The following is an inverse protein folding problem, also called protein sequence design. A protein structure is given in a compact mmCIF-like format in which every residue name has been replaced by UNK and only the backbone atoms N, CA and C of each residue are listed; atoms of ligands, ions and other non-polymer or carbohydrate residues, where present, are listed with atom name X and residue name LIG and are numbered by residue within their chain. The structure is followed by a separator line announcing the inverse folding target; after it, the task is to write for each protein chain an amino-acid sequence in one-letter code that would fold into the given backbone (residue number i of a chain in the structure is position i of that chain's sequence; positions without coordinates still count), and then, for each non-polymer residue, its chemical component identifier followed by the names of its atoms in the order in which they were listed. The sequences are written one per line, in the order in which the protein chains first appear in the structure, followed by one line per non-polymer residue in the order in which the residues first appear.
data_IF_180388587971
#
_entry.id   IF_180388587971
#
_cell.length_a   1.000
_cell.length_b   1.000
_cell.length_c   1.000
_cell.angle_alpha   90.00
_cell.angle_beta   90.00
_cell.angle_gamma   90.00
#
_symmetry.space_group_name_H-M   'P 1'
#
loop_
_entity.id
_entity.type
_entity.pdbx_description
1 polymer ?
#
# COMPACT_ATOMS: atom_id res chain seq x y z
N UNK A 1 -35.28 -14.59 21.46
CA UNK A 1 -33.19 -15.10 21.11
C UNK A 1 -33.18 -13.64 21.76
N UNK A 2 -32.16 -14.05 23.47
CA UNK A 2 -31.54 -12.64 23.30
C UNK A 2 -30.42 -12.22 22.91
N UNK A 3 -30.21 -11.30 21.96
CA UNK A 3 -28.92 -10.63 21.64
C UNK A 3 -28.34 -9.59 22.32
N UNK A 4 -27.37 -10.67 22.58
CA UNK A 4 -26.46 -9.74 23.54
C UNK A 4 -25.72 -8.61 23.23
N UNK A 5 -26.31 -7.17 22.71
CA UNK A 5 -25.63 -6.03 22.03
C UNK A 5 -24.56 -6.05 22.40
N UNK A 6 -23.53 -6.40 21.92
CA UNK A 6 -22.34 -5.87 21.83
C UNK A 6 -22.43 -4.30 21.92
N UNK A 7 -21.89 -3.90 22.40
CA UNK A 7 -21.75 -2.19 22.68
C UNK A 7 -21.08 -1.65 21.40
N UNK A 8 -21.37 -0.94 20.22
CA UNK A 8 -20.57 -0.43 19.28
C UNK A 8 -19.41 0.52 19.81
N UNK A 9 -18.42 0.82 19.91
CA UNK A 9 -17.36 1.66 19.69
C UNK A 9 -17.60 2.96 19.27
N UNK A 10 -17.32 3.25 19.40
CA UNK A 10 -17.26 5.21 19.02
C UNK A 10 -17.19 5.44 17.77
N UNK A 11 -16.14 4.61 17.10
CA UNK A 11 -15.51 4.54 15.55
C UNK A 11 -16.39 3.76 15.19
N UNK A 12 -16.75 2.45 15.62
CA UNK A 12 -17.81 1.56 14.76
C UNK A 12 -19.60 2.15 14.92
N UNK A 13 -19.54 3.20 15.50
CA UNK A 13 -21.30 3.93 15.59
C UNK A 13 -21.14 4.89 14.52
N UNK A 14 -19.45 5.62 14.25
CA UNK A 14 -19.52 6.85 13.03
C UNK A 14 -19.42 6.11 11.80
N UNK A 15 -18.78 4.83 11.64
CA UNK A 15 -18.93 3.88 10.46
C UNK A 15 -20.42 3.71 10.05
N UNK A 16 -20.71 3.21 10.50
CA UNK A 16 -22.43 3.17 10.82
C UNK A 16 -23.54 4.23 9.97
N UNK A 17 -23.17 5.22 11.28
CA UNK A 17 -23.27 6.52 10.19
C UNK A 17 -23.23 6.79 9.02
N UNK A 18 -21.49 6.61 8.88
CA UNK A 18 -21.44 6.66 7.21
C UNK A 18 -22.18 5.72 6.33
N UNK A 19 -21.69 4.31 6.64
CA UNK A 19 -23.39 3.64 5.70
C UNK A 19 -24.53 4.62 5.31
N UNK A 20 -24.95 4.49 6.51
CA UNK A 20 -26.14 4.98 6.60
C UNK A 20 -26.44 6.46 5.46
N UNK A 21 -25.53 6.90 5.23
CA UNK A 21 -25.51 8.58 4.14
C UNK A 21 -25.11 7.27 2.91
N UNK A 22 -24.62 6.59 2.67
CA UNK A 22 -24.27 5.89 1.53
C UNK A 22 -25.34 5.32 0.88
N UNK A 23 -26.08 4.11 1.72
CA UNK A 23 -27.64 4.02 1.40
C UNK A 23 -28.60 4.98 1.43
N UNK A 24 -28.80 6.08 1.78
CA UNK A 24 -29.05 7.74 1.40
C UNK A 24 -29.18 8.21 0.16
N UNK A 25 -27.93 7.58 -0.71
CA UNK A 25 -27.78 7.53 -1.71
C UNK A 25 -26.56 8.83 -1.83
N UNK A 26 -26.00 9.18 -1.04
CA UNK A 26 -24.60 9.79 -0.76
C UNK A 26 -23.36 9.27 -0.66
N UNK A 27 -23.23 9.04 -2.34
CA UNK A 27 -21.42 8.19 -2.14
C UNK A 27 -20.35 8.91 -1.63
N UNK A 28 -20.73 10.36 -1.59
CA UNK A 28 -19.66 11.22 -1.23
C UNK A 28 -20.51 12.39 -0.32
N UNK A 29 -20.40 13.03 1.10
CA UNK A 29 -20.80 13.05 2.33
C UNK A 29 -19.82 14.65 2.51
N UNK A 30 -20.45 15.48 3.58
CA UNK A 30 -19.84 15.94 4.12
C UNK A 30 -19.36 15.72 5.58
N UNK A 31 -18.53 16.29 6.30
CA UNK A 31 -18.64 16.33 7.65
C UNK A 31 -19.49 16.92 8.18
N UNK A 32 -20.24 17.60 7.75
CA UNK A 32 -21.90 18.19 8.54
C UNK A 32 -23.15 17.39 8.40
N UNK A 33 -23.26 16.60 7.41
CA UNK A 33 -23.66 15.40 6.89
C UNK A 33 -23.52 14.08 7.69
N UNK A 34 -22.19 13.98 7.89
CA UNK A 34 -21.92 13.00 9.04
C UNK A 34 -22.24 13.34 10.37
N UNK A 35 -21.69 14.27 11.04
CA UNK A 35 -21.68 14.75 12.60
C UNK A 35 -23.94 14.61 12.70
N UNK A 36 -24.44 15.09 11.60
CA UNK A 36 -26.20 14.97 11.93
C UNK A 36 -26.70 13.54 12.11
N UNK A 37 -25.52 12.67 10.56
CA UNK A 37 -26.07 11.62 10.42
C UNK A 37 -25.56 11.02 11.94
N UNK A 38 -24.53 10.81 12.38
CA UNK A 38 -23.66 10.32 13.51
C UNK A 38 -24.74 10.52 14.68
N UNK A 39 -25.17 11.71 14.99
CA UNK A 39 -26.18 11.97 16.26
C UNK A 39 -27.47 11.47 16.07
N UNK A 40 -28.03 11.74 14.67
CA UNK A 40 -29.56 11.00 14.60
C UNK A 40 -29.43 10.07 15.11
N UNK A 41 -28.59 8.97 14.65
CA UNK A 41 -28.50 7.84 15.02
C UNK A 41 -28.53 7.00 16.53
N UNK A 42 -27.17 8.05 17.38
CA UNK A 42 -26.86 7.92 18.38
C UNK A 42 -26.85 8.89 19.11
N UNK A 43 -27.78 9.52 19.10
CA UNK A 43 -27.90 10.49 20.13
C UNK A 43 -26.95 10.78 21.90
N UNK A 44 -27.15 9.58 22.30
CA UNK A 44 -26.36 9.48 23.88
C UNK A 44 -25.20 9.91 23.38
N UNK A 45 -24.51 9.67 22.26
CA UNK A 45 -23.06 9.18 22.03
C UNK A 45 -22.23 9.97 21.37
N UNK A 46 -23.13 11.12 20.48
CA UNK A 46 -22.91 12.22 19.49
C UNK A 46 -23.59 13.55 20.01
N UNK A 47 -24.15 13.78 20.99
CA UNK A 47 -25.34 14.83 20.80
C UNK A 47 -23.90 15.45 22.32
N UNK A 48 -24.81 16.59 22.31
CA UNK A 48 -23.80 17.70 22.92
C UNK A 48 -24.09 17.76 23.99
N UNK A 49 -23.27 17.40 25.17
CA UNK A 49 -23.48 17.49 27.06
C UNK A 49 -24.19 17.97 27.25
N UNK A 50 -25.62 17.94 28.22
CA UNK A 50 -26.68 18.47 28.67
C UNK A 50 -27.69 19.00 27.30
N UNK A 51 -27.58 18.62 26.49
CA UNK A 51 -28.36 18.75 25.27
C UNK A 51 -28.09 17.38 23.87
N UNK A 52 -28.07 16.08 24.62
CA UNK A 52 -27.87 14.93 23.54
C UNK A 52 -29.10 14.85 23.23
N UNK A 53 -30.14 14.99 23.24
CA UNK A 53 -31.36 15.07 22.23
C UNK A 53 -31.88 16.17 21.45
N UNK A 54 -31.06 17.39 21.67
CA UNK A 54 -31.14 18.54 20.85
C UNK A 54 -30.54 19.33 19.97
N UNK A 55 -28.79 18.75 20.66
CA UNK A 55 -27.35 19.01 19.25
C UNK A 55 -26.53 18.21 19.11
N UNK A 56 -25.81 18.53 18.19
CA UNK A 56 -25.10 17.44 17.87
C UNK A 56 -23.67 17.72 18.39
N UNK A 57 -22.76 17.38 18.82
CA UNK A 57 -21.25 17.69 19.31
C UNK A 57 -20.33 17.47 18.11
N UNK A 58 -20.31 18.28 17.52
CA UNK A 58 -19.22 18.36 16.33
C UNK A 58 -17.89 17.54 16.61
N UNK A 59 -17.55 18.50 17.50
CA UNK A 59 -16.14 17.92 18.10
C UNK A 59 -16.10 16.71 18.13
N UNK A 60 -16.60 16.04 18.43
CA UNK A 60 -17.10 14.53 19.01
C UNK A 60 -16.40 13.36 17.65
N UNK A 61 -17.13 13.92 16.61
CA UNK A 61 -17.18 13.35 15.63
C UNK A 61 -15.70 13.96 14.48
N UNK A 62 -15.59 14.85 14.79
CA UNK A 62 -14.41 15.95 13.94
C UNK A 62 -13.16 14.85 14.54
N UNK A 63 -13.06 15.14 15.76
CA UNK A 63 -11.83 13.89 16.58
C UNK A 63 -11.57 12.72 16.03
N UNK A 64 -12.82 12.17 15.30
CA UNK A 64 -12.37 10.48 15.12
C UNK A 64 -12.23 10.48 13.14
N UNK A 65 -12.56 11.85 12.62
CA UNK A 65 -12.12 11.80 11.53
C UNK A 65 -11.19 12.49 11.43
N UNK A 66 -10.43 13.25 12.20
CA UNK A 66 -9.48 14.21 12.17
C UNK A 66 -8.29 13.66 12.59
N UNK A 67 -7.24 14.17 12.77
CA UNK A 67 -5.52 13.56 13.25
C UNK A 67 -5.25 12.22 13.19
N UNK A 68 -4.24 11.47 13.70
CA UNK A 68 -3.23 10.45 13.22
C UNK A 68 -4.22 9.37 13.65
N UNK A 69 -5.07 9.13 14.94
CA UNK A 69 -6.16 7.97 14.92
C UNK A 69 -7.20 7.89 14.19
N UNK A 70 -7.31 9.25 13.19
CA UNK A 70 -9.15 9.74 12.79
C UNK A 70 -9.34 8.12 11.90
N UNK A 71 -10.53 7.98 11.22
CA UNK A 71 -10.92 6.97 10.33
C UNK A 71 -10.26 6.91 9.39
N UNK A 72 -9.85 8.28 7.93
CA UNK A 72 -8.94 8.28 7.12
C UNK A 72 -8.08 7.83 7.21
N UNK A 73 -7.07 8.17 8.52
CA UNK A 73 -5.56 7.29 8.80
C UNK A 73 -6.04 6.08 9.06
N UNK A 74 -6.65 5.26 9.18
CA UNK A 74 -6.92 3.85 9.35
C UNK A 74 -7.47 3.54 8.03
N UNK A 75 -7.60 4.05 7.25
CA UNK A 75 -8.28 3.61 5.75
C UNK A 75 -9.40 3.38 6.03
N UNK A 76 -10.29 3.28 6.88
CA UNK A 76 -11.57 3.10 6.54
C UNK A 76 -12.75 4.12 5.82
N UNK A 77 -12.10 5.60 5.62
CA UNK A 77 -13.07 6.72 4.88
C UNK A 77 -11.46 6.66 4.23
N UNK A 78 -12.12 8.23 3.51
CA UNK A 78 -11.13 8.73 2.55
C UNK A 78 -11.37 9.74 2.16
N UNK A 79 -10.76 11.04 2.35
CA UNK A 79 -11.14 12.43 2.32
C UNK A 79 -10.53 13.01 0.46
N UNK A 80 -12.09 12.80 0.38
CA UNK A 80 -12.27 13.57 -1.72
C UNK A 80 -12.56 14.78 -1.95
N UNK A 81 -12.68 15.56 -0.98
CA UNK A 81 -12.23 17.20 -1.14
C UNK A 81 -12.26 18.12 0.30
N UNK A 82 -12.69 19.25 0.11
CA UNK A 82 -12.59 20.27 1.21
C UNK A 82 -13.44 20.01 1.95
N UNK A 83 -13.67 19.34 2.88
CA UNK A 83 -14.64 19.01 4.05
C UNK A 83 -15.50 17.76 3.21
N UNK A 84 -15.37 16.96 2.44
CA UNK A 84 -16.21 15.55 1.90
C UNK A 84 -15.06 14.71 1.40
N UNK A 85 -15.65 13.27 2.33
CA UNK A 85 -15.75 11.77 2.85
C UNK A 85 -16.52 11.10 2.04
N UNK A 86 -15.85 9.66 1.68
CA UNK A 86 -16.62 8.57 1.59
C UNK A 86 -15.74 7.45 2.24
N UNK A 87 -16.90 6.35 2.02
CA UNK A 87 -16.17 4.99 2.83
C UNK A 87 -15.19 4.32 1.66
N UNK A 88 -14.06 4.01 2.65
CA UNK A 88 -13.17 2.57 1.45
C UNK A 88 -13.76 1.67 1.62
N UNK A 89 -13.58 0.45 0.31
CA UNK A 89 -13.56 -0.78 0.61
C UNK A 89 -13.64 -1.72 1.67
N UNK A 90 -12.71 -1.42 2.74
CA UNK A 90 -12.20 -2.07 3.78
C UNK A 90 -13.16 -1.28 4.79
N UNK A 91 -13.50 0.10 4.91
CA UNK A 91 -14.68 0.85 5.53
C UNK A 91 -16.11 -0.01 5.53
N UNK A 92 -16.58 -0.05 4.24
CA UNK A 92 -17.53 -1.11 3.61
C UNK A 92 -17.96 -2.34 4.25
N UNK A 93 -16.99 -3.30 3.78
CA UNK A 93 -16.07 -4.25 4.83
C UNK A 93 -16.79 -4.61 6.42
N UNK A 94 -15.42 -3.71 7.02
CA UNK A 94 -15.79 -3.54 8.48
C UNK A 94 -17.57 -3.37 8.85
N UNK A 95 -18.53 -2.52 8.16
CA UNK A 95 -19.65 -2.00 8.46
C UNK A 95 -20.75 -3.27 8.12
N UNK A 96 -20.13 -4.29 7.31
CA UNK A 96 -20.69 -5.26 7.24
C UNK A 96 -20.69 -6.60 8.11
N UNK A 97 -19.12 -6.34 8.21
CA UNK A 97 -19.06 -7.55 9.90
C UNK A 97 -19.40 -7.15 10.88
N UNK A 98 -19.54 -5.71 11.34
CA UNK A 98 -19.89 -5.12 12.26
C UNK A 98 -21.68 -5.52 12.37
N UNK A 99 -22.39 -5.30 10.99
CA UNK A 99 -24.19 -5.65 10.52
C UNK A 99 -23.89 -7.11 10.78
N UNK A 100 -23.10 -8.04 10.64
CA UNK A 100 -23.31 -9.29 11.04
C UNK A 100 -23.12 -10.12 12.35
N UNK A 101 -22.83 -8.96 13.49
CA UNK A 101 -22.28 -9.53 14.43
C UNK A 101 -21.15 -10.10 14.68
N UNK A 102 -20.16 -9.56 13.67
CA UNK A 102 -18.78 -10.36 13.67
C UNK A 102 -18.14 -9.35 14.81
N UNK A 103 -16.76 -10.57 15.58
CA UNK A 103 -15.70 -9.31 16.09
C UNK A 103 -14.82 -8.84 14.95
N UNK A 104 -15.32 -7.63 15.54
CA UNK A 104 -14.25 -6.74 14.30
C UNK A 104 -13.02 -6.32 15.34
N UNK A 105 -11.92 -6.48 14.98
CA UNK A 105 -10.58 -6.19 15.48
C UNK A 105 -10.70 -4.70 15.95
N UNK A 106 -10.02 -5.02 17.41
CA UNK A 106 -10.51 -3.53 18.27
C UNK A 106 -9.85 -2.52 17.19
N UNK A 107 -10.98 -1.77 17.49
CA UNK A 107 -10.61 0.10 16.46
C UNK A 107 -9.75 0.78 17.41
N UNK A 108 -8.99 0.33 18.44
CA UNK A 108 -7.20 0.85 19.29
C UNK A 108 -6.04 0.55 18.24
N UNK A 109 -6.11 -1.08 18.47
CA UNK A 109 -5.00 -1.17 17.39
C UNK A 109 -5.31 -0.35 15.97
N UNK A 110 -3.65 0.25 16.00
CA UNK A 110 -3.49 0.70 15.06
C UNK A 110 -3.19 -0.05 13.25
N UNK A 111 -3.97 -0.65 13.31
CA UNK A 111 -4.15 -0.98 11.10
C UNK A 111 -2.54 0.28 11.49
N UNK A 112 -1.52 -0.46 11.54
CA UNK A 112 -0.33 -0.21 10.91
C UNK A 112 -0.59 0.22 9.25
N UNK A 113 -0.32 1.09 8.97
CA UNK A 113 0.19 1.93 7.66
C UNK A 113 0.64 0.55 6.73
N UNK A 114 1.13 -0.96 7.12
CA UNK A 114 1.20 -2.34 6.91
C UNK A 114 0.67 -2.87 6.01
N UNK A 115 -0.02 -2.36 5.29
CA UNK A 115 0.37 -2.47 3.76
C UNK A 115 1.90 -1.75 3.30
N UNK A 116 2.79 -3.02 3.10
CA UNK A 116 4.27 -2.32 3.15
C UNK A 116 3.97 -1.47 1.70
N UNK A 117 3.95 -0.08 1.93
CA UNK A 117 4.34 1.02 0.34
C UNK A 117 5.32 0.53 0.71
N UNK A 118 5.76 0.20 -0.95
CA UNK A 118 7.12 0.15 -1.48
C UNK A 118 7.98 1.06 -0.94
N UNK A 119 9.04 1.04 -0.04
CA UNK A 119 10.02 1.94 0.15
C UNK A 119 10.35 2.75 -0.73
N UNK A 120 10.76 4.24 -0.67
CA UNK A 120 10.69 4.93 -1.82
C UNK A 120 12.33 4.55 -2.46
N UNK A 121 13.32 4.11 -2.03
CA UNK A 121 14.23 3.45 -2.88
C UNK A 121 14.30 2.31 -3.79
N UNK A 122 13.19 1.79 -2.98
CA UNK A 122 12.80 0.22 -3.74
C UNK A 122 11.99 0.33 -5.04
N UNK A 123 10.92 1.71 -4.78
CA UNK A 123 9.74 2.23 -5.65
C UNK A 123 11.03 2.99 -6.82
N UNK A 124 12.18 3.94 -6.65
CA UNK A 124 13.12 4.19 -8.14
C UNK A 124 13.59 3.01 -8.37
N UNK A 125 14.42 2.09 -7.44
CA UNK A 125 14.41 0.77 -8.42
C UNK A 125 13.71 -0.08 -9.30
N UNK A 126 12.48 -0.20 -8.95
CA UNK A 126 11.68 -0.80 -10.08
C UNK A 126 11.26 0.05 -11.27
N UNK A 127 11.25 1.27 -10.84
CA UNK A 127 11.11 2.12 -11.87
C UNK A 127 12.15 1.84 -13.06
N UNK A 128 13.40 1.87 -12.56
CA UNK A 128 14.51 1.82 -13.29
C UNK A 128 14.59 0.13 -14.22
N UNK A 129 14.46 -1.01 -13.09
CA UNK A 129 14.43 -1.75 -13.83
C UNK A 129 13.17 -2.13 -14.79
N UNK A 130 12.17 -1.79 -14.97
CA UNK A 130 10.97 -1.98 -15.58
C UNK A 130 11.26 -1.24 -16.70
N UNK A 131 11.64 -0.32 -17.05
CA UNK A 131 12.23 0.14 -18.05
C UNK A 131 13.70 0.19 -18.40
N UNK A 132 14.27 -0.56 -17.90
CA UNK A 132 15.32 -1.19 -18.58
C UNK A 132 15.62 -2.10 -19.93
N UNK A 133 16.60 -1.98 -20.35
CA UNK A 133 16.55 -2.34 -22.02
C UNK A 133 16.05 -3.88 -22.13
N UNK A 134 17.00 -4.32 -21.20
CA UNK A 134 17.34 -6.05 -20.91
C UNK A 134 15.36 -6.48 -20.45
N UNK A 135 14.66 -5.27 -19.91
CA UNK A 135 13.41 -5.97 -19.13
C UNK A 135 13.17 -5.69 -20.53
N UNK A 136 12.76 -5.21 -21.68
CA UNK A 136 12.03 -4.73 -22.60
C UNK A 136 12.22 -6.17 -23.57
N UNK A 137 13.80 -6.62 -23.70
CA UNK A 137 14.15 -7.29 -24.71
C UNK A 137 13.05 -8.80 -24.44
N UNK A 138 13.28 -8.81 -23.09
CA UNK A 138 12.69 -9.66 -22.34
C UNK A 138 10.96 -10.31 -22.57
N UNK A 139 10.33 -9.82 -22.48
CA UNK A 139 9.10 -9.29 -23.25
C UNK A 139 8.83 -9.35 -24.58
N UNK A 140 10.08 -8.52 -25.39
CA UNK A 140 9.72 -8.98 -26.76
C UNK A 140 10.17 -10.46 -26.83
N UNK A 141 10.33 -11.51 -26.25
CA UNK A 141 11.38 -12.55 -26.59
C UNK A 141 12.34 -12.42 -27.45
N UNK A 142 13.10 -11.13 -27.40
CA UNK A 142 14.23 -11.26 -27.72
C UNK A 142 15.55 -11.35 -26.86
N UNK A 143 15.90 -12.40 -26.13
CA UNK A 143 16.79 -12.65 -25.34
C UNK A 143 17.64 -13.12 -25.84
N UNK A 144 17.89 -13.28 -27.68
CA UNK A 144 19.20 -13.27 -27.83
C UNK A 144 19.89 -12.06 -28.41
N UNK A 145 19.44 -10.88 -28.52
CA UNK A 145 20.17 -9.34 -28.37
C UNK A 145 20.98 -9.34 -27.36
N UNK A 146 20.87 -9.62 -25.85
CA UNK A 146 21.29 -8.85 -24.78
C UNK A 146 22.88 -8.63 -25.07
N UNK A 147 23.53 -7.67 -24.47
CA UNK A 147 24.89 -7.46 -24.34
C UNK A 147 25.20 -7.34 -22.90
N UNK A 148 26.25 -7.39 -22.97
CA UNK A 148 27.28 -7.44 -21.34
C UNK A 148 26.66 -5.57 -20.47
N UNK A 149 27.00 -4.94 -21.83
CA UNK A 149 26.68 -3.76 -21.27
C UNK A 149 24.93 -3.46 -20.67
N UNK A 150 24.06 -4.09 -21.61
CA UNK A 150 22.84 -4.12 -20.90
C UNK A 150 22.58 -4.43 -19.66
N UNK A 151 23.34 -5.86 -19.29
CA UNK A 151 23.24 -6.31 -17.78
C UNK A 151 23.81 -5.40 -16.50
N UNK A 152 25.13 -5.22 -16.88
CA UNK A 152 25.72 -3.79 -16.31
C UNK A 152 24.82 -3.03 -15.93
N UNK A 153 24.40 -2.04 -16.74
CA UNK A 153 23.15 -1.61 -16.63
C UNK A 153 22.25 -1.74 -15.49
N UNK A 154 21.68 -3.25 -15.91
CA UNK A 154 20.33 -3.62 -15.23
C UNK A 154 20.75 -4.05 -13.92
N UNK A 155 22.03 -4.57 -13.32
CA UNK A 155 22.77 -4.30 -11.87
C UNK A 155 23.45 -3.25 -11.24
N UNK A 156 23.13 -1.98 -12.13
CA UNK A 156 23.75 -0.88 -11.63
C UNK A 156 25.13 -0.57 -11.83
N UNK A 157 25.87 -1.74 -12.44
CA UNK A 157 27.20 -1.96 -12.04
C UNK A 157 27.72 -0.93 -12.83
N UNK A 158 29.39 -0.39 -12.72
CA UNK A 158 30.02 0.14 -13.46
C UNK A 158 30.78 -0.63 -14.12
N UNK A 159 32.21 -0.40 -14.73
CA UNK A 159 33.10 -1.06 -15.68
C UNK A 159 34.13 -1.27 -14.49
N UNK A 160 34.09 -0.76 -13.21
CA UNK A 160 35.00 -0.76 -12.00
C UNK A 160 34.19 -1.43 -10.94
N UNK A 161 33.56 -2.50 -11.17
CA UNK A 161 32.45 -2.91 -9.90
C UNK A 161 33.58 -4.28 -8.97
N UNK A 162 34.83 -4.86 -9.65
CA UNK A 162 35.40 -5.44 -9.03
C UNK A 162 34.97 -6.43 -8.27
N UNK A 163 35.08 -6.15 -7.16
CA UNK A 163 34.82 -7.02 -5.87
C UNK A 163 33.41 -6.89 -5.54
N UNK A 164 32.77 -5.66 -5.48
CA UNK A 164 31.17 -5.20 -5.51
C UNK A 164 30.63 -6.05 -6.82
N UNK A 165 30.50 -7.20 -7.45
CA UNK A 165 30.06 -7.84 -8.35
C UNK A 165 29.20 -8.78 -7.60
N UNK A 166 29.52 -9.58 -7.05
CA UNK A 166 28.73 -10.40 -6.15
C UNK A 166 27.86 -9.99 -5.06
N UNK A 167 28.46 -8.41 -4.37
CA UNK A 167 27.56 -7.73 -3.35
C UNK A 167 26.36 -7.21 -4.26
N UNK A 168 26.43 -6.71 -5.35
CA UNK A 168 25.49 -6.09 -6.21
C UNK A 168 24.91 -7.17 -7.01
N UNK A 169 25.09 -8.09 -7.27
CA UNK A 169 24.21 -9.31 -7.50
C UNK A 169 22.78 -9.86 -6.44
N UNK A 170 23.58 -9.79 -5.34
CA UNK A 170 23.16 -10.74 -3.76
C UNK A 170 22.06 -9.18 -3.49
N UNK A 171 22.41 -8.47 -3.56
CA UNK A 171 21.61 -7.17 -2.67
C UNK A 171 20.24 -6.66 -4.05
N UNK A 172 20.40 -7.30 -5.21
CA UNK A 172 19.30 -6.85 -5.96
C UNK A 172 18.30 -7.82 -5.80
N UNK A 173 18.89 -9.00 -5.58
CA UNK A 173 17.95 -10.22 -5.50
C UNK A 173 17.53 -9.71 -4.06
N UNK A 174 18.42 -9.55 -3.25
CA UNK A 174 17.15 -9.22 -1.61
C UNK A 174 16.52 -8.10 -1.78
N UNK A 175 16.57 -7.42 -2.53
CA UNK A 175 15.53 -5.80 -2.98
C UNK A 175 14.34 -6.72 -3.71
N UNK A 176 14.73 -7.09 -4.95
CA UNK A 176 13.34 -8.16 -5.31
C UNK A 176 12.47 -9.02 -4.78
N UNK A 177 13.43 -9.64 -3.47
CA UNK A 177 12.55 -10.44 -2.50
C UNK A 177 11.42 -9.39 -1.41
N UNK A 178 12.39 -8.31 -1.20
CA UNK A 178 11.37 -7.58 -0.25
C UNK A 178 10.66 -6.81 -0.97
N UNK A 179 10.71 -6.51 -2.33
CA UNK A 179 9.65 -5.94 -3.37
C UNK A 179 8.18 -6.69 -3.52
N UNK A 180 8.84 -8.43 -3.67
CA UNK A 180 7.45 -9.16 -3.76
C UNK A 180 6.94 -9.28 -2.65
N UNK A 181 7.35 -9.65 -1.54
CA UNK A 181 6.95 -9.00 -0.09
C UNK A 181 5.94 -8.42 -0.06
N UNK A 182 6.65 -6.82 -0.46
CA UNK A 182 5.44 -5.41 -0.44
C UNK A 182 4.20 -5.79 -1.57
N UNK A 183 4.45 -6.13 -2.37
CA UNK A 183 3.11 -6.64 -3.80
C UNK A 183 2.65 -7.76 -3.24
N UNK A 184 2.63 -8.83 -2.61
CA UNK A 184 2.28 -9.80 -1.78
C UNK A 184 0.40 -9.24 -1.88
N UNK A 185 0.20 -8.00 -1.15
CA UNK A 185 -1.22 -7.89 -1.19
C UNK A 185 -1.64 -7.06 -1.95
N UNK A 186 -1.25 -6.88 -2.86
CA UNK A 186 -1.77 -6.45 -4.35
C UNK A 186 -0.55 -5.24 -4.95
N UNK A 187 -1.32 -5.33 -6.20
CA UNK A 187 -0.68 -3.85 -7.03
C UNK A 187 -0.49 -2.90 -6.34
N UNK A 188 1.16 -2.41 -6.75
CA UNK A 188 0.68 -0.84 -6.30
C UNK A 188 1.94 0.23 -7.25
N UNK A 189 1.06 1.35 -7.18
CA UNK A 189 1.36 2.72 -8.24
C UNK A 189 2.58 2.72 -7.66
N UNK A 190 3.70 3.06 -8.83
CA UNK A 190 5.12 3.64 -8.83
C UNK A 190 4.79 4.98 -9.17
N UNK A 191 6.14 5.69 -8.37
CA UNK A 191 6.01 6.77 -8.88
C UNK A 191 5.60 7.22 -10.35
N UNK A 192 6.35 6.40 -11.45
CA UNK A 192 6.20 6.79 -13.20
C UNK A 192 4.39 6.60 -13.33
N UNK A 193 3.51 6.07 -12.85
CA UNK A 193 2.45 5.74 -12.96
C UNK A 193 2.16 4.57 -13.41
N UNK A 194 3.02 3.40 -13.30
CA UNK A 194 3.17 2.28 -13.53
C UNK A 194 2.68 1.53 -12.63
N UNK A 195 1.56 0.52 -12.78
CA UNK A 195 1.41 -0.60 -11.80
C UNK A 195 2.30 -1.43 -11.90
N UNK A 196 3.53 -1.57 -10.80
CA UNK A 196 3.97 -2.99 -10.21
C UNK A 196 3.10 -3.67 -9.83
N UNK A 197 3.53 -5.04 -10.01
CA UNK A 197 2.52 -6.99 -9.79
C UNK A 197 3.51 -7.14 -9.54
N UNK A 198 3.11 -8.33 -8.36
CA UNK A 198 4.03 -9.48 -8.18
C UNK A 198 4.92 -9.91 -9.49
N UNK A 199 3.92 -10.82 -10.48
CA UNK A 199 4.26 -11.19 -11.62
C UNK A 199 5.23 -10.52 -12.26
N UNK A 200 5.34 -8.88 -12.16
CA UNK A 200 6.47 -8.62 -12.90
C UNK A 200 7.87 -8.42 -12.12
N UNK A 201 7.72 -8.36 -10.85
CA UNK A 201 8.76 -9.15 -9.72
C UNK A 201 9.54 -10.10 -10.20
N UNK A 202 8.78 -11.25 -10.36
CA UNK A 202 8.96 -12.43 -11.05
C UNK A 202 9.82 -12.47 -12.29
N UNK A 203 9.35 -11.62 -13.29
CA UNK A 203 10.26 -11.53 -14.32
C UNK A 203 11.42 -10.83 -14.28
N UNK A 204 11.45 -10.14 -13.41
CA UNK A 204 12.70 -9.82 -13.00
C UNK A 204 13.73 -10.26 -12.26
N UNK A 205 13.39 -11.23 -11.20
CA UNK A 205 13.84 -12.30 -10.66
C UNK A 205 14.16 -13.08 -11.90
N UNK A 206 13.22 -13.41 -12.74
CA UNK A 206 14.02 -14.48 -14.23
C UNK A 206 14.82 -13.72 -14.94
N UNK A 207 15.23 -12.24 -14.76
CA UNK A 207 15.82 -11.74 -15.84
C UNK A 207 17.21 -11.80 -15.38
N UNK A 208 17.23 -11.68 -14.06
CA UNK A 208 18.77 -11.69 -12.93
C UNK A 208 19.08 -12.68 -12.97
N UNK A 209 18.38 -14.00 -13.25
CA UNK A 209 18.76 -15.34 -13.06
C UNK A 209 20.01 -15.61 -14.84
N UNK A 210 18.88 -15.47 -15.52
CA UNK A 210 19.29 -15.66 -17.13
C UNK A 210 20.02 -14.77 -17.31
N UNK A 211 20.55 -13.08 -16.66
CA UNK A 211 21.51 -12.79 -17.37
C UNK A 211 23.04 -13.17 -16.83
N UNK A 212 23.19 -13.44 -15.37
CA UNK A 212 23.53 -14.02 -14.30
C UNK A 212 24.51 -15.24 -15.13
N UNK A 213 23.89 -15.85 -15.91
CA UNK A 213 24.15 -17.58 -16.59
C UNK A 213 24.34 -17.18 -17.58
N UNK A 214 24.13 -15.93 -18.82
CA UNK A 214 24.68 -15.73 -20.22
C UNK A 214 25.97 -15.33 -19.99
N UNK A 215 25.93 -14.58 -18.58
CA UNK A 215 27.37 -13.87 -18.47
C UNK A 215 28.01 -14.04 -18.02
N UNK A 216 28.00 -14.87 -17.18
CA UNK A 216 29.05 -15.50 -16.42
C UNK A 216 30.27 -15.39 -15.96
N UNK A 217 31.33 -15.88 -17.67
CA UNK A 217 32.14 -15.37 -18.25
C UNK A 217 32.34 -14.23 -18.36
N UNK A 218 32.08 -13.06 -18.41
CA UNK A 218 32.05 -11.73 -18.07
C UNK A 218 32.10 -11.75 -16.86
N UNK A 219 30.92 -11.84 -15.87
CA UNK A 219 31.34 -11.57 -14.35
C UNK A 219 32.68 -11.96 -13.95
N UNK A 220 33.12 -13.23 -14.25
CA UNK A 220 34.22 -14.23 -13.71
C UNK A 220 35.28 -13.64 -14.17
N UNK A 221 35.39 -12.70 -15.25
CA UNK A 221 36.42 -11.89 -15.55
C UNK A 221 36.34 -10.29 -14.54
N UNK A 222 35.61 -10.00 -14.66
CA UNK A 222 35.06 -8.52 -13.42
C UNK A 222 35.84 -9.17 -11.92
N UNK A 223 35.74 -9.95 -11.93
CA UNK A 223 35.57 -10.15 -10.34
C UNK A 223 37.54 -10.52 -10.30
N UNK A 224 37.93 -11.20 -11.34
CA UNK A 224 39.12 -11.53 -11.10
C UNK A 224 40.08 -9.94 -11.35
N UNK A 225 39.68 -9.17 -12.22
CA UNK A 225 40.34 -8.21 -12.55
C UNK A 225 40.32 -6.94 -10.96
N UNK A 226 39.75 -7.50 -10.49
CA UNK A 226 40.26 -6.90 -9.11
C UNK A 226 40.87 -7.38 -8.10
N UNK A 227 41.53 -8.84 -8.41
CA UNK A 227 42.27 -9.54 -7.91
C UNK A 227 43.67 -8.89 -7.83
N UNK A 228 43.75 -8.56 -8.78
CA UNK A 228 45.31 -8.17 -9.65
C UNK A 228 45.76 -6.50 -9.31
N UNK A 229 44.18 -5.82 -9.12
CA UNK A 229 44.65 -4.20 -8.65
C UNK A 229 44.74 -4.21 -7.09
N UNK A 230 45.01 -5.24 -6.23
CA UNK A 230 45.78 -5.33 -5.06
C UNK A 230 47.18 -5.74 -5.34
#
# INVERSE_FOLDING_TARGET
MNTIAVENTLPEKLLLAASHLEESGQSTFSAEALIVSAWQKYPRTFGLKGFEEKYPDSNRVLALIMGQKGLPNRGWMVKVGQKLYSLTHDGRQVVRKILQGEEVPPLTARRATNEPKLPKDLDILLQMLLCSTAYHKLRQGRQDEWTFSEACRFWSMGERAGVAVDERLHDLLSQLTVAERCLASGPQKLGNSVEATAEMIGQLAHLHQQLEKRFARHLNLLRSRADRAE
#
